data_IF_429513456489
#
_entry.id   IF_429513456489
#
_cell.length_a   1.000
_cell.length_b   1.000
_cell.length_c   1.000
_cell.angle_alpha   90.00
_cell.angle_beta   90.00
_cell.angle_gamma   90.00
#
_symmetry.space_group_name_H-M   'P 1'
#
loop_
_entity.id
_entity.type
_entity.pdbx_description
1 polymer ?
#
# COMPACT_ATOMS: atom_id res chain seq x y z
N UNK A 1 -27.25 -4.61 -3.57
CA UNK A 1 -26.81 -6.01 -2.88
C UNK A 1 -25.53 -6.45 -2.23
N UNK A 2 -25.22 -5.44 -1.74
CA UNK A 2 -24.00 -5.43 -0.85
C UNK A 2 -24.21 -5.21 0.78
N UNK A 3 -24.92 -4.62 1.46
CA UNK A 3 -25.18 -4.74 3.17
C UNK A 3 -25.42 -5.63 2.88
N UNK A 4 -26.13 -6.69 2.56
CA UNK A 4 -26.67 -7.84 3.00
C UNK A 4 -25.76 -8.86 3.30
N UNK A 5 -24.88 -9.36 2.38
CA UNK A 5 -23.27 -9.36 2.64
C UNK A 5 -22.31 -8.77 3.72
N UNK A 6 -22.01 -8.16 3.49
CA UNK A 6 -21.80 -7.03 4.89
C UNK A 6 -22.07 -7.67 6.13
N UNK A 7 -23.85 -7.70 6.76
CA UNK A 7 -24.29 -7.80 7.77
C UNK A 7 -24.24 -9.02 8.15
N UNK A 8 -24.53 -10.18 7.36
CA UNK A 8 -24.04 -11.67 7.79
C UNK A 8 -22.71 -11.94 8.12
N UNK A 9 -21.61 -11.31 7.35
CA UNK A 9 -20.28 -11.18 7.96
C UNK A 9 -20.01 -11.19 9.21
N UNK A 10 -21.07 -9.50 9.52
CA UNK A 10 -20.50 -8.53 10.64
C UNK A 10 -21.11 -9.53 12.03
N UNK A 11 -22.26 -9.93 11.33
CA UNK A 11 -23.06 -11.10 12.62
C UNK A 11 -22.05 -12.43 12.99
N UNK A 12 -21.26 -13.42 12.01
CA UNK A 12 -20.52 -13.78 12.53
C UNK A 12 -19.35 -13.75 13.23
N UNK A 13 -18.73 -12.80 12.40
CA UNK A 13 -17.76 -12.13 13.78
C UNK A 13 -18.07 -11.52 14.78
N UNK A 14 -19.07 -10.97 14.71
CA UNK A 14 -19.31 -10.60 16.60
C UNK A 14 -19.83 -11.67 17.32
N UNK A 15 -20.56 -12.99 17.14
CA UNK A 15 -20.60 -14.39 17.37
C UNK A 15 -19.77 -14.95 17.97
N UNK A 16 -18.31 -14.35 16.80
CA UNK A 16 -17.18 -14.82 17.15
C UNK A 16 -16.10 -14.21 18.66
N UNK A 17 -16.97 -12.98 18.41
CA UNK A 17 -16.12 -12.38 19.76
C UNK A 17 -16.60 -12.34 20.63
N UNK A 18 -17.96 -12.33 21.14
CA UNK A 18 -18.49 -12.63 22.02
C UNK A 18 -18.20 -14.43 22.61
N UNK A 19 -18.09 -15.30 21.59
CA UNK A 19 -18.01 -16.21 22.13
C UNK A 19 -16.56 -16.94 22.56
N UNK A 20 -15.85 -16.00 22.19
CA UNK A 20 -14.38 -16.02 22.92
C UNK A 20 -13.89 -15.26 23.98
N UNK A 21 -14.66 -14.58 24.07
CA UNK A 21 -14.82 -13.34 25.68
C UNK A 21 -15.78 -13.59 26.73
N UNK A 22 -17.14 -14.17 26.13
CA UNK A 22 -18.05 -14.72 27.09
C UNK A 22 -18.84 -14.04 27.93
N UNK A 23 -19.02 -13.13 27.64
CA UNK A 23 -19.54 -12.00 28.33
C UNK A 23 -19.15 -10.47 28.07
N UNK A 24 -20.14 -9.52 27.65
CA UNK A 24 -19.68 -8.04 27.39
C UNK A 24 -20.51 -7.67 26.77
N UNK A 25 -20.59 -6.23 26.47
CA UNK A 25 -21.25 -5.34 25.40
C UNK A 25 -21.89 -6.03 24.42
N UNK A 26 -23.34 -6.56 23.83
CA UNK A 26 -23.23 -6.66 22.78
C UNK A 26 -23.28 -5.62 21.25
N UNK A 27 -23.02 -4.25 21.78
CA UNK A 27 -22.91 -3.16 20.85
C UNK A 27 -21.72 -2.90 20.79
N UNK A 28 -21.01 -3.27 21.24
CA UNK A 28 -19.40 -2.91 21.43
C UNK A 28 -18.76 -4.13 20.10
N UNK A 29 -19.17 -5.19 20.59
CA UNK A 29 -18.81 -6.53 20.09
C UNK A 29 -19.88 -5.97 18.11
N UNK A 30 -20.51 -5.70 17.84
CA UNK A 30 -20.85 -5.45 16.86
C UNK A 30 -20.19 -4.33 16.28
N UNK A 31 -19.88 -3.45 17.55
CA UNK A 31 -19.38 -2.19 16.18
C UNK A 31 -17.63 -2.75 15.88
N UNK A 32 -17.18 -3.55 17.02
CA UNK A 32 -15.84 -3.93 16.36
C UNK A 32 -15.78 -4.78 15.35
N UNK A 33 -16.67 -5.51 15.12
CA UNK A 33 -17.16 -6.49 14.27
C UNK A 33 -17.11 -5.79 12.75
N UNK A 34 -18.15 -4.88 12.94
CA UNK A 34 -18.21 -3.79 11.77
C UNK A 34 -17.02 -3.13 11.33
N UNK A 35 -16.02 -2.61 11.99
CA UNK A 35 -15.06 -2.01 11.60
C UNK A 35 -13.50 -2.75 11.20
N UNK A 36 -13.76 -4.52 11.57
CA UNK A 36 -13.23 -5.54 11.05
C UNK A 36 -13.46 -5.88 9.69
N UNK A 37 -15.05 -5.92 9.75
CA UNK A 37 -15.36 -6.35 8.03
C UNK A 37 -15.44 -5.52 7.44
N UNK A 38 -15.82 -4.24 7.43
CA UNK A 38 -15.63 -3.01 6.70
C UNK A 38 -13.98 -2.80 5.96
N UNK A 39 -12.78 -3.10 6.98
CA UNK A 39 -11.37 -3.03 6.46
C UNK A 39 -11.22 -4.07 5.56
N UNK A 40 -12.14 -5.69 6.18
CA UNK A 40 -11.66 -6.93 5.01
C UNK A 40 -12.13 -6.90 3.58
N UNK A 41 -13.51 -5.88 3.56
CA UNK A 41 -14.07 -5.70 2.74
C UNK A 41 -13.76 -4.61 1.84
N UNK A 42 -13.08 -3.08 1.92
CA UNK A 42 -12.14 -2.52 1.57
C UNK A 42 -11.39 -3.07 1.04
N UNK A 43 -10.19 -3.55 1.75
CA UNK A 43 -9.43 -4.23 1.63
C UNK A 43 -9.57 -5.32 0.53
N UNK A 44 -10.63 -6.07 0.11
CA UNK A 44 -10.71 -7.11 -0.59
C UNK A 44 -11.42 -6.60 -1.70
N UNK A 45 -12.07 -5.17 -2.12
CA UNK A 45 -12.02 -4.10 -3.01
C UNK A 45 -11.31 -3.41 -3.45
N UNK A 46 -10.05 -3.59 -2.93
CA UNK A 46 -8.98 -3.01 -3.94
C UNK A 46 -8.84 -1.32 -3.46
N UNK A 47 -9.79 -0.81 -2.84
CA UNK A 47 -9.91 0.64 -2.78
C UNK A 47 -9.50 0.68 -0.63
N UNK A 48 -8.02 0.68 -0.88
CA UNK A 48 -7.34 1.58 1.15
C UNK A 48 -6.38 2.26 0.46
N UNK A 49 -7.06 3.57 0.81
CA UNK A 49 -5.47 4.37 0.50
C UNK A 49 -4.20 3.41 1.66
N UNK A 50 -3.12 3.67 1.31
CA UNK A 50 -2.40 2.96 1.48
C UNK A 50 -1.55 3.81 2.91
N UNK A 51 -1.72 3.36 4.02
CA UNK A 51 -1.99 3.34 5.61
C UNK A 51 -0.52 2.39 5.92
N UNK A 52 0.47 2.27 5.23
CA UNK A 52 1.75 1.83 5.74
C UNK A 52 3.31 2.54 4.74
N UNK A 53 3.28 3.79 5.30
CA UNK A 53 4.63 4.39 4.96
C UNK A 53 5.68 4.10 5.42
N UNK A 54 6.27 2.92 5.00
CA UNK A 54 7.74 2.24 5.07
C UNK A 54 7.15 0.96 4.60
N UNK A 55 6.74 -0.40 4.58
CA UNK A 55 6.84 -0.75 3.33
C UNK A 55 6.61 -0.88 1.94
N UNK A 56 4.85 -0.17 1.50
CA UNK A 56 5.02 0.16 0.44
C UNK A 56 5.92 1.08 -0.60
N UNK A 57 6.46 2.05 0.51
CA UNK A 57 7.83 3.14 -0.25
C UNK A 57 8.76 1.79 -0.70
N UNK A 58 9.04 1.28 -0.55
CA UNK A 58 10.77 -0.08 -0.63
C UNK A 58 9.97 -0.63 -1.20
N UNK A 59 8.88 -1.22 -1.74
CA UNK A 59 8.12 -1.60 -2.59
C UNK A 59 8.07 -0.94 -3.91
N UNK A 60 7.51 0.15 -3.78
CA UNK A 60 7.71 1.22 -5.07
C UNK A 60 8.63 1.91 -5.95
N UNK A 61 9.55 1.37 -4.37
CA UNK A 61 11.26 2.10 -5.05
C UNK A 61 11.67 0.65 -5.69
N UNK A 62 11.58 -0.46 -5.50
CA UNK A 62 11.87 -1.43 -5.80
C UNK A 62 11.34 -2.18 -7.21
N UNK A 63 9.98 -1.84 -7.06
CA UNK A 63 9.35 -1.33 -8.27
C UNK A 63 10.03 -0.58 -9.82
N UNK A 64 9.49 0.39 -9.26
CA UNK A 64 10.02 1.72 -10.16
C UNK A 64 11.70 1.25 -10.72
N UNK A 65 12.82 0.88 -9.67
CA UNK A 65 13.38 0.35 -10.04
C UNK A 65 14.05 -0.50 -10.88
N UNK A 66 12.82 -1.48 -11.01
CA UNK A 66 13.11 -2.66 -12.22
C UNK A 66 12.21 -1.94 -13.18
N UNK A 67 11.39 -1.43 -13.29
CA UNK A 67 10.83 -1.06 -14.34
C UNK A 67 10.89 -0.29 -15.29
N UNK A 68 11.74 0.95 -14.54
CA UNK A 68 12.37 2.16 -15.37
C UNK A 68 14.23 1.68 -15.66
N UNK A 69 14.40 1.03 -14.96
CA UNK A 69 16.04 0.32 -15.54
C UNK A 69 17.04 1.10 -14.23
N UNK A 70 16.09 2.26 -13.12
CA UNK A 70 17.32 2.81 -12.17
C UNK A 70 17.36 2.03 -10.89
N UNK A 71 18.46 2.90 -10.31
CA UNK A 71 18.96 2.13 -8.62
C UNK A 71 18.05 2.53 -8.07
N UNK A 72 17.71 2.13 -7.13
CA UNK A 72 16.83 2.32 -6.11
C UNK A 72 17.00 3.98 -5.44
N UNK A 73 17.99 4.02 -5.36
CA UNK A 73 18.33 5.21 -4.52
C UNK A 73 18.34 6.74 -5.47
N UNK A 74 17.81 5.94 -6.90
CA UNK A 74 17.47 7.28 -7.85
C UNK A 74 15.68 6.98 -7.59
N UNK A 75 15.32 6.49 -7.51
CA UNK A 75 14.13 5.51 -7.36
C UNK A 75 13.66 7.08 -5.87
N UNK A 76 14.22 6.24 -4.90
CA UNK A 76 13.59 7.02 -3.74
C UNK A 76 13.72 8.61 -3.74
N UNK A 77 15.00 9.25 -4.37
CA UNK A 77 15.07 10.26 -5.15
C UNK A 77 14.08 11.23 -5.72
N UNK A 78 13.39 10.35 -6.51
CA UNK A 78 12.32 10.68 -7.28
C UNK A 78 10.77 10.84 -6.62
N UNK A 79 11.11 9.88 -5.66
CA UNK A 79 9.78 9.87 -4.41
C UNK A 79 9.36 11.00 -3.75
N UNK A 80 10.84 11.21 -2.92
CA UNK A 80 11.46 12.33 -2.05
C UNK A 80 10.87 13.79 -2.62
N UNK A 81 10.94 14.10 -4.21
CA UNK A 81 11.18 14.66 -4.61
C UNK A 81 9.94 15.40 -5.21
N UNK A 82 8.77 13.99 -5.65
CA UNK A 82 7.32 13.79 -6.75
C UNK A 82 6.56 13.88 -5.64
N UNK A 83 6.82 13.26 -4.49
CA UNK A 83 5.55 12.35 -3.63
C UNK A 83 4.95 11.29 -4.27
N UNK A 84 3.39 11.20 -4.49
CA UNK A 84 2.93 10.20 -4.86
C UNK A 84 2.41 10.15 -5.96
N UNK A 85 2.81 11.14 -6.83
CA UNK A 85 2.29 11.39 -8.18
C UNK A 85 3.19 10.39 -9.20
N UNK A 86 2.57 9.65 -8.75
CA UNK A 86 3.35 8.20 -10.06
C UNK A 86 3.82 8.29 -10.99
N UNK A 87 2.95 9.09 -11.93
CA UNK A 87 2.66 9.18 -13.29
C UNK A 87 4.14 9.94 -13.62
N UNK A 88 4.26 11.80 -12.75
CA UNK A 88 5.51 11.92 -13.07
C UNK A 88 6.74 11.48 -12.69
N UNK A 89 6.62 10.61 -12.11
CA UNK A 89 7.93 9.93 -11.10
C UNK A 89 8.43 9.16 -12.87
N UNK A 90 7.43 8.47 -13.15
CA UNK A 90 7.80 7.69 -14.29
C UNK A 90 8.57 7.95 -15.46
N UNK A 91 7.90 9.53 -15.56
CA UNK A 91 8.36 10.49 -16.46
C UNK A 91 9.72 10.95 -16.29
N UNK A 92 10.16 10.94 -14.96
CA UNK A 92 11.68 11.30 -14.67
C UNK A 92 12.32 10.38 -14.71
N UNK A 93 11.90 9.32 -14.52
CA UNK A 93 12.84 7.92 -14.15
C UNK A 93 13.55 7.63 -15.48
N UNK A 94 12.30 7.54 -16.79
CA UNK A 94 12.64 7.10 -18.30
C UNK A 94 13.57 8.32 -18.89
N UNK A 95 13.21 9.20 -18.57
CA UNK A 95 14.19 10.29 -18.23
C UNK A 95 15.75 10.59 -17.95
N UNK A 96 15.69 10.00 -16.88
CA UNK A 96 16.80 9.60 -16.12
C UNK A 96 17.96 8.25 -16.89
N UNK A 97 17.25 7.06 -17.32
CA UNK A 97 18.21 6.22 -18.22
C UNK A 97 18.63 6.47 -19.28
N UNK A 98 17.90 7.83 -20.18
CA UNK A 98 18.33 8.04 -21.43
C UNK A 98 19.82 9.21 -20.99
N UNK A 99 19.86 9.94 -20.25
CA UNK A 99 21.09 10.14 -19.89
C UNK A 99 22.40 9.11 -19.23
N UNK A 100 21.84 8.40 -18.56
CA UNK A 100 22.70 7.05 -18.08
C UNK A 100 23.75 6.41 -19.09
N UNK A 101 22.84 6.55 -19.98
CA UNK A 101 23.85 5.54 -21.63
C UNK A 101 24.51 6.77 -21.95
N UNK A 102 24.36 8.16 -21.37
CA UNK A 102 25.31 9.04 -22.41
C UNK A 102 26.34 9.26 -21.39
N UNK A 103 26.76 8.69 -20.50
CA UNK A 103 27.61 8.91 -19.21
C UNK A 103 28.59 7.41 -18.72
N UNK A 104 29.02 6.61 -19.98
CA UNK A 104 30.19 5.46 -19.04
C UNK A 104 31.04 5.73 -18.00
N UNK A 105 31.18 6.68 -17.55
CA UNK A 105 32.03 6.89 -16.50
C UNK A 105 31.39 7.59 -15.47
N UNK A 106 31.73 6.96 -13.94
CA UNK A 106 31.54 7.35 -12.69
C UNK A 106 31.75 6.24 -12.44
N UNK A 107 33.25 5.95 -11.73
CA UNK A 107 34.29 6.52 -11.51
C UNK A 107 35.14 5.58 -10.49
N UNK A 108 36.49 5.19 -10.84
CA UNK A 108 37.39 4.84 -10.07
C UNK A 108 37.54 5.45 -9.21
N UNK A 109 37.89 5.33 -8.25
CA UNK A 109 38.42 6.03 -7.08
C UNK A 109 40.12 5.50 -6.53
N UNK A 110 40.45 5.75 -7.11
CA UNK A 110 42.43 5.30 -6.23
C UNK A 110 42.79 4.69 -5.03
#
# INVERSE_FOLDING_TARGET
MGDDQRHGKIQERAYRIWEREGGGDPEQHWHRAEAEIDRELSMAAGNAPPREIASTDVLTVEELAMRTGISGKQAQDLIDRLGNDRAAIEQAALGLKGKRRRNPGQGEAK
#
